data_IF_691128523401
#
_entry.id   IF_691128523401
#
_cell.length_a   1.000
_cell.length_b   1.000
_cell.length_c   1.000
_cell.angle_alpha   90.00
_cell.angle_beta   90.00
_cell.angle_gamma   90.00
#
_symmetry.space_group_name_H-M   'P 1'
#
loop_
_entity.id
_entity.type
_entity.pdbx_description
1 polymer ?
#
# COMPACT_ATOMS: atom_id res chain seq x y z
N UNK A 1 -14.26 -0.22 10.32
CA UNK A 1 -13.20 1.33 10.62
C UNK A 1 -11.99 0.71 9.78
N UNK A 2 -11.96 1.87 8.51
CA UNK A 2 -11.05 1.94 7.86
C UNK A 2 -9.65 2.30 8.49
N UNK A 3 -8.98 2.15 9.50
CA UNK A 3 -8.08 2.79 10.49
C UNK A 3 -6.69 2.01 11.21
N UNK A 4 -7.02 0.61 10.63
CA UNK A 4 -6.16 -0.26 11.04
C UNK A 4 -5.15 0.63 9.89
N UNK A 5 -3.70 0.77 10.17
CA UNK A 5 -2.78 1.01 9.54
C UNK A 5 -1.89 -0.92 8.81
N UNK A 6 -2.52 -1.26 7.65
CA UNK A 6 -2.31 -2.41 7.24
C UNK A 6 -0.77 -2.34 7.26
N UNK A 7 0.26 -3.08 8.35
CA UNK A 7 1.57 -2.94 8.49
C UNK A 7 1.61 -3.83 7.07
N UNK A 8 2.23 -2.31 6.64
CA UNK A 8 1.99 -2.68 4.99
C UNK A 8 3.03 -3.41 4.00
N UNK A 9 3.07 -3.72 2.85
CA UNK A 9 3.19 -4.14 1.78
C UNK A 9 5.14 -3.85 2.25
N UNK A 10 5.50 -2.97 2.37
CA UNK A 10 6.30 -1.89 2.88
C UNK A 10 7.24 -2.59 3.55
N UNK A 11 6.68 -3.07 4.99
CA UNK A 11 7.33 -3.91 6.14
C UNK A 11 8.45 -5.23 5.42
N UNK A 12 7.57 -5.92 4.51
CA UNK A 12 8.00 -6.83 3.61
C UNK A 12 9.12 -6.36 3.13
N UNK A 13 9.32 -5.61 2.38
CA UNK A 13 10.46 -5.10 1.34
C UNK A 13 11.58 -4.64 2.04
N UNK A 14 11.21 -3.56 4.10
CA UNK A 14 11.98 -3.47 4.31
C UNK A 14 12.33 -5.07 5.48
N UNK A 15 12.45 -5.95 5.88
CA UNK A 15 12.69 -7.12 5.92
C UNK A 15 12.99 -7.53 4.89
N UNK A 16 13.11 -7.74 3.23
CA UNK A 16 13.92 -8.28 2.22
C UNK A 16 15.11 -7.71 2.38
N UNK A 17 15.09 -6.26 2.42
CA UNK A 17 16.40 -5.40 2.23
C UNK A 17 17.70 -5.96 3.43
N UNK A 18 16.63 -5.90 4.50
CA UNK A 18 17.55 -6.66 5.86
C UNK A 18 18.24 -7.63 5.74
N UNK A 19 17.44 -8.31 4.93
CA UNK A 19 18.03 -9.99 4.64
C UNK A 19 18.81 -10.22 3.83
N UNK A 20 18.70 -9.42 2.35
CA UNK A 20 19.94 -9.05 1.46
C UNK A 20 21.15 -8.60 2.24
N UNK A 21 21.16 -7.42 2.72
CA UNK A 21 22.25 -6.78 3.21
C UNK A 21 22.96 -7.83 4.37
N UNK A 22 22.30 -8.26 4.69
CA UNK A 22 22.84 -9.42 5.38
C UNK A 22 24.12 -10.53 4.91
N UNK A 23 23.12 -10.69 4.02
CA UNK A 23 24.20 -11.98 2.71
C UNK A 23 25.22 -11.05 2.14
N UNK A 24 24.46 -9.59 1.71
CA UNK A 24 25.75 -9.09 0.60
C UNK A 24 25.58 -7.63 1.27
N UNK A 25 26.88 -7.63 2.09
CA UNK A 25 26.69 -6.48 3.28
C UNK A 25 27.82 -5.32 2.40
N UNK A 26 28.65 -5.75 1.32
CA UNK A 26 29.13 -5.30 0.78
C UNK A 26 28.68 -3.87 -0.47
N UNK A 27 27.46 -4.57 -0.49
CA UNK A 27 26.57 -3.64 -1.42
C UNK A 27 26.06 -2.78 -1.31
N UNK A 28 25.85 -2.47 -0.29
CA UNK A 28 25.43 -1.75 1.34
C UNK A 28 26.41 -0.33 1.02
N UNK A 29 27.50 -0.68 0.91
CA UNK A 29 28.63 0.00 1.30
C UNK A 29 29.11 0.63 -0.21
N UNK A 30 29.02 -0.44 -1.25
CA UNK A 30 30.01 0.40 -2.36
C UNK A 30 28.49 0.82 -3.17
N UNK A 31 27.22 0.35 -3.00
CA UNK A 31 26.32 1.22 -4.04
C UNK A 31 25.61 2.50 -3.24
N UNK A 32 24.98 2.26 -2.05
CA UNK A 32 23.69 3.18 -1.57
C UNK A 32 24.69 4.46 -0.89
N UNK A 33 25.51 3.82 0.10
CA UNK A 33 26.63 4.91 1.05
C UNK A 33 27.16 5.67 0.07
N UNK A 34 28.15 4.14 -1.07
CA UNK A 34 29.06 5.21 -1.97
C UNK A 34 28.38 6.37 -2.77
N UNK A 35 26.91 6.35 -3.06
CA UNK A 35 26.61 7.39 -3.69
C UNK A 35 26.73 8.69 -3.26
N UNK A 36 26.43 8.81 -1.74
CA UNK A 36 26.41 9.67 -1.00
C UNK A 36 24.78 10.40 -1.07
N UNK A 37 24.19 9.82 -1.78
CA UNK A 37 22.45 10.01 -2.18
C UNK A 37 21.63 9.60 -0.83
N UNK A 38 22.10 8.98 0.02
CA UNK A 38 21.50 8.43 1.54
C UNK A 38 21.03 9.69 2.60
N UNK A 39 19.67 9.72 3.16
CA UNK A 39 19.27 11.22 3.51
C UNK A 39 20.00 10.69 4.80
N UNK A 40 20.63 11.92 5.20
CA UNK A 40 21.25 11.92 6.88
C UNK A 40 19.58 12.69 7.77
N UNK A 41 19.63 12.03 8.73
CA UNK A 41 18.81 12.50 9.87
C UNK A 41 19.35 13.08 11.10
N UNK A 42 18.61 14.13 11.21
CA UNK A 42 19.00 15.64 12.36
C UNK A 42 17.90 15.17 13.37
N UNK A 43 18.25 15.29 14.20
CA UNK A 43 17.16 15.78 15.77
C UNK A 43 16.52 16.64 14.73
N UNK A 44 15.09 16.68 14.91
CA UNK A 44 14.03 17.48 14.60
C UNK A 44 13.36 18.35 15.64
N UNK A 45 13.38 19.52 15.69
CA UNK A 45 12.66 20.05 16.63
C UNK A 45 11.90 21.21 16.56
N UNK A 46 11.05 20.89 15.31
CA UNK A 46 9.64 21.48 15.23
C UNK A 46 8.33 21.18 16.11
N UNK A 47 8.82 20.03 16.53
CA UNK A 47 7.58 20.02 17.62
C UNK A 47 7.68 20.87 18.53
N UNK A 48 6.81 21.23 19.40
CA UNK A 48 6.83 22.11 20.53
C UNK A 48 6.66 20.97 21.56
N UNK A 49 7.65 20.90 22.62
CA UNK A 49 8.18 20.31 23.68
C UNK A 49 7.88 19.14 23.62
N UNK A 50 8.24 18.25 22.48
CA UNK A 50 9.30 16.82 22.04
C UNK A 50 9.60 16.78 21.02
N UNK A 51 10.74 17.25 21.06
CA UNK A 51 11.83 16.67 19.42
C UNK A 51 12.02 15.35 19.04
N UNK A 52 11.74 15.36 18.00
CA UNK A 52 11.70 13.93 17.65
C UNK A 52 12.91 13.19 17.03
N UNK A 53 13.42 11.93 17.84
CA UNK A 53 14.87 11.34 17.72
C UNK A 53 14.97 11.81 16.04
N UNK A 54 16.19 11.60 16.15
CA UNK A 54 17.07 11.31 14.73
C UNK A 54 16.62 9.64 14.05
N UNK A 55 16.29 8.94 14.84
CA UNK A 55 16.04 7.38 14.49
C UNK A 55 15.04 7.30 13.96
N UNK A 56 13.97 8.44 14.06
CA UNK A 56 12.36 8.13 13.70
C UNK A 56 12.50 8.54 12.17
N UNK A 57 11.99 7.70 11.24
CA UNK A 57 11.72 7.90 10.00
C UNK A 57 10.87 8.19 9.32
N UNK A 58 10.42 9.31 8.64
CA UNK A 58 9.60 9.97 8.10
C UNK A 58 9.08 9.66 6.31
N UNK A 59 7.81 9.80 6.09
CA UNK A 59 7.75 9.67 4.71
C UNK A 59 8.87 9.70 4.04
N UNK A 60 9.81 11.09 4.15
CA UNK A 60 10.47 11.45 2.89
C UNK A 60 11.56 10.86 2.91
N UNK A 61 12.03 10.49 4.04
CA UNK A 61 13.73 9.61 4.54
C UNK A 61 13.49 8.56 3.90
N UNK A 62 11.75 7.41 4.42
CA UNK A 62 11.65 6.24 4.07
C UNK A 62 11.60 6.35 2.44
N UNK A 63 10.93 7.33 1.56
CA UNK A 63 11.50 7.15 0.20
C UNK A 63 12.16 7.48 -0.52
N UNK A 64 13.16 8.46 -0.27
CA UNK A 64 14.12 8.59 -0.33
C UNK A 64 15.44 7.48 -0.39
N UNK A 65 15.44 6.94 1.18
CA UNK A 65 16.50 5.62 1.40
C UNK A 65 15.81 4.60 0.06
N UNK A 66 14.63 4.32 -0.19
CA UNK A 66 14.25 3.45 -0.83
C UNK A 66 14.33 3.26 -2.12
N UNK A 67 14.54 4.57 -2.91
CA UNK A 67 15.11 5.11 -4.15
C UNK A 67 16.37 4.78 -4.51
N UNK A 68 17.08 5.39 -3.11
CA UNK A 68 18.82 5.18 -3.73
C UNK A 68 19.63 3.69 -3.38
N UNK A 69 18.61 3.18 -2.40
CA UNK A 69 18.17 1.14 -2.35
C UNK A 69 18.29 0.43 -3.80
N UNK A 70 17.25 1.33 -4.02
CA UNK A 70 17.13 -0.03 -5.53
C UNK A 70 17.77 1.30 -6.46
N UNK A 71 18.51 2.03 -6.92
CA UNK A 71 18.85 2.28 -7.83
C UNK A 71 20.14 2.07 -7.91
N UNK A 72 21.05 1.28 -6.76
CA UNK A 72 22.40 1.56 -6.10
C UNK A 72 22.49 0.07 -6.00
N UNK A 73 21.45 -0.89 -6.39
CA UNK A 73 22.12 -2.34 -5.50
C UNK A 73 20.79 -2.78 -6.96
N UNK A 74 21.79 -3.33 -7.61
CA UNK A 74 21.11 -3.99 -8.87
C UNK A 74 20.49 -5.63 -8.60
N UNK A 75 21.02 -5.95 -7.61
CA UNK A 75 20.27 -7.84 -7.03
C UNK A 75 19.50 -7.30 -6.16
N UNK A 76 19.07 -5.97 -5.47
CA UNK A 76 18.07 -6.16 -4.77
C UNK A 76 16.54 -5.70 -5.94
N UNK A 77 17.17 -4.77 -6.75
CA UNK A 77 15.81 -4.55 -7.77
C UNK A 77 15.52 -5.79 -8.56
N UNK A 78 16.11 -6.73 -8.96
CA UNK A 78 15.94 -8.22 -9.32
C UNK A 78 15.09 -8.73 -8.66
N UNK A 79 15.18 -8.89 -7.17
CA UNK A 79 14.88 -9.30 -6.35
C UNK A 79 13.24 -8.39 -6.06
N UNK A 80 13.27 -7.22 -5.92
CA UNK A 80 12.00 -6.52 -5.95
C UNK A 80 10.83 -6.82 -7.18
N UNK A 81 11.72 -7.11 -8.23
CA UNK A 81 10.56 -6.94 -9.87
C UNK A 81 10.26 -8.36 -9.43
N UNK A 82 10.55 -9.14 -8.96
CA UNK A 82 10.09 -10.84 -8.33
C UNK A 82 9.01 -10.67 -7.38
N UNK A 83 8.70 -9.61 -6.40
CA UNK A 83 8.17 -9.48 -5.67
C UNK A 83 7.02 -8.68 -5.99
N UNK A 84 6.81 -7.91 -7.31
CA UNK A 84 5.66 -6.98 -7.59
C UNK A 84 3.89 -7.70 -7.65
N UNK A 85 4.01 -8.78 -8.07
CA UNK A 85 2.18 -9.73 -7.75
C UNK A 85 2.33 -9.46 -6.24
N UNK A 86 3.14 -9.94 -5.42
CA UNK A 86 3.18 -10.32 -4.04
C UNK A 86 1.94 -9.20 -2.94
N UNK A 87 2.49 -7.94 -3.81
CA UNK A 87 1.93 -6.70 -3.53
C UNK A 87 0.64 -6.32 -3.63
N UNK A 88 -0.13 -6.86 -4.72
CA UNK A 88 -0.81 -6.61 -5.81
C UNK A 88 -2.15 -7.42 -5.33
N UNK A 89 -1.56 -8.82 -4.56
CA UNK A 89 -2.51 -10.30 -4.14
C UNK A 89 -2.87 -10.14 -2.80
N UNK A 90 -1.67 -9.72 -2.02
CA UNK A 90 -1.85 -9.16 -0.72
C UNK A 90 -2.87 -8.02 -0.41
N UNK A 91 -2.87 -7.53 -1.38
CA UNK A 91 -3.88 -6.01 -1.06
C UNK A 91 -5.26 -6.90 -1.12
N UNK A 92 -5.74 -7.53 -2.31
CA UNK A 92 -6.44 -7.67 -2.89
C UNK A 92 -7.21 -8.94 -1.89
N UNK A 93 -6.36 -9.55 -0.97
CA UNK A 93 -6.92 -10.53 -0.27
C UNK A 93 -7.06 -10.31 1.20
N UNK A 94 -6.28 -9.04 1.28
CA UNK A 94 -6.79 -8.61 2.80
C UNK A 94 -7.98 -7.69 2.62
N UNK A 95 -8.12 -6.96 1.68
CA UNK A 95 -9.42 -5.88 1.22
C UNK A 95 -10.56 -6.64 0.06
N UNK A 96 -11.06 -7.71 0.56
CA UNK A 96 -11.75 -8.62 -0.27
C UNK A 96 -13.30 -7.49 -0.65
N UNK A 97 -13.31 -7.37 -1.47
CA UNK A 97 -14.06 -6.42 -2.78
C UNK A 97 -15.80 -6.06 -1.93
N UNK A 98 -16.12 -6.95 -1.65
CA UNK A 98 -17.53 -7.01 -0.65
C UNK A 98 -17.55 -6.11 0.52
N UNK A 99 -16.60 -6.90 1.58
CA UNK A 99 -15.91 -6.81 2.51
C UNK A 99 -15.87 -4.95 2.94
N UNK A 100 -14.98 -4.87 2.25
CA UNK A 100 -14.40 -3.43 1.95
C UNK A 100 -15.62 -2.06 1.23
N UNK A 101 -16.38 -2.62 0.32
CA UNK A 101 -17.32 -1.80 -0.15
C UNK A 101 -18.93 -1.51 0.70
N UNK A 102 -18.71 -2.35 1.63
CA UNK A 102 -19.97 -2.67 2.71
C UNK A 102 -19.42 -1.24 4.29
N UNK A 103 -17.88 -1.58 4.30
CA UNK A 103 -17.52 -0.62 5.28
C UNK A 103 -17.12 0.83 4.47
N UNK A 104 -16.76 0.87 3.54
CA UNK A 104 -17.13 2.29 2.44
C UNK A 104 -18.16 2.70 2.85
N UNK A 105 -19.13 2.07 2.09
CA UNK A 105 -20.38 2.62 2.56
C UNK A 105 -20.91 3.43 3.61
N UNK A 106 -20.85 2.14 4.72
CA UNK A 106 -21.07 2.78 6.43
C UNK A 106 -20.44 3.81 6.58
N UNK A 107 -19.28 3.54 5.59
CA UNK A 107 -18.40 5.73 6.59
C UNK A 107 -18.68 6.35 5.47
N UNK A 108 -19.19 6.32 4.27
CA UNK A 108 -19.82 7.00 3.71
C UNK A 108 -21.31 7.58 4.30
N UNK A 109 -21.98 6.92 4.39
CA UNK A 109 -23.48 6.93 5.23
C UNK A 109 -23.51 7.91 6.66
N UNK A 110 -22.45 7.66 6.83
CA UNK A 110 -21.73 7.95 8.50
C UNK A 110 -20.97 9.49 8.11
N UNK A 111 -20.48 9.88 7.23
CA UNK A 111 -20.34 11.33 6.82
C UNK A 111 -20.78 12.18 6.11
N UNK A 112 -22.38 11.58 5.29
CA UNK A 112 -23.14 12.04 4.60
C UNK A 112 -24.11 12.71 5.66
N UNK A 113 -24.60 11.58 6.81
CA UNK A 113 -25.42 11.91 7.99
C UNK A 113 -24.86 13.33 8.56
N UNK A 114 -23.52 13.35 9.26
CA UNK A 114 -22.45 13.77 9.83
C UNK A 114 -22.61 15.23 9.40
N UNK A 115 -22.51 15.51 7.77
CA UNK A 115 -22.42 16.88 7.54
C UNK A 115 -23.73 17.29 7.10
N UNK A 116 -24.77 16.67 6.89
CA UNK A 116 -26.03 17.25 6.85
C UNK A 116 -26.48 17.57 8.42
N UNK A 117 -26.44 16.83 9.17
CA UNK A 117 -26.14 17.17 11.31
C UNK A 117 -25.51 18.57 11.49
N UNK A 118 -25.08 18.91 10.40
CA UNK A 118 -24.06 20.25 10.66
C UNK A 118 -24.50 21.07 9.65
N UNK A 119 -25.52 21.22 8.77
CA UNK A 119 -25.95 22.02 8.64
C UNK A 119 -25.06 22.67 6.91
N UNK A 120 -24.38 21.38 6.15
CA UNK A 120 -23.96 21.49 4.97
C UNK A 120 -24.72 20.48 4.36
N UNK A 121 -25.28 21.02 2.99
CA UNK A 121 -25.46 20.42 2.12
C UNK A 121 -27.27 20.19 1.89
N UNK A 122 -27.92 20.60 3.17
CA UNK A 122 -29.21 20.52 3.57
C UNK A 122 -30.51 20.90 2.35
N UNK A 123 -29.70 21.62 1.14
CA UNK A 123 -30.74 21.84 -0.17
C UNK A 123 -30.40 20.63 -1.04
N UNK A 124 -30.19 19.65 -0.94
CA UNK A 124 -29.38 18.90 -1.32
C UNK A 124 -29.97 17.13 -1.33
N UNK A 125 -30.24 16.46 -2.11
CA UNK A 125 -30.97 14.90 -1.86
C UNK A 125 -29.82 14.23 -1.00
N UNK A 126 -29.83 13.28 0.19
CA UNK A 126 -29.17 12.26 0.40
C UNK A 126 -28.11 11.65 -0.35
N UNK A 127 -26.58 11.78 -0.29
CA UNK A 127 -25.72 11.16 -1.33
C UNK A 127 -26.18 9.72 -1.50
N UNK A 128 -26.37 9.05 -2.90
CA UNK A 128 -26.14 7.86 -3.14
C UNK A 128 -24.52 7.56 -2.82
N UNK A 129 -24.38 6.23 -2.51
CA UNK A 129 -22.67 5.58 -2.49
C UNK A 129 -22.84 5.02 -3.86
N UNK A 130 -21.85 5.30 -4.74
CA UNK A 130 -21.65 5.30 -5.90
C UNK A 130 -21.15 3.39 -6.33
N UNK A 131 -20.79 2.83 -5.84
CA UNK A 131 -20.27 2.01 -5.65
C UNK A 131 -21.14 0.75 -5.70
N UNK A 132 -21.08 -0.74 -6.05
CA UNK A 132 -21.69 -1.73 -5.77
C UNK A 132 -20.31 -2.80 -5.98
N UNK A 133 -20.73 -4.18 -5.52
CA UNK A 133 -19.99 -5.32 -5.65
C UNK A 133 -19.92 -5.59 -7.78
N UNK A 134 -20.89 -5.64 -8.34
CA UNK A 134 -20.56 -5.55 -9.61
C UNK A 134 -20.17 -4.48 -10.27
N UNK A 135 -20.05 -3.09 -10.22
CA UNK A 135 -19.32 -2.27 -11.02
C UNK A 135 -18.37 -2.35 -10.55
N UNK A 136 -17.61 -2.48 -9.77
CA UNK A 136 -16.27 -2.65 -9.05
C UNK A 136 -15.63 -3.53 -9.42
N UNK A 137 -16.07 -4.72 -9.24
CA UNK A 137 -15.20 -6.41 -10.57
C UNK A 137 -15.50 -5.71 -11.78
N UNK A 138 -16.44 -5.48 -12.41
CA UNK A 138 -16.21 -4.80 -14.17
C UNK A 138 -14.93 -3.68 -14.15
N UNK A 139 -14.70 -2.43 -12.94
CA UNK A 139 -13.75 -1.54 -13.10
C UNK A 139 -12.60 -2.14 -12.82
N UNK A 140 -12.47 -3.43 -12.16
CA UNK A 140 -11.09 -4.28 -11.88
C UNK A 140 -11.16 -5.28 -13.34
N UNK A 141 -11.54 -6.42 -13.61
CA UNK A 141 -11.69 -6.50 -15.08
C UNK A 141 -11.23 -5.76 -16.10
N UNK A 142 -11.72 -4.90 -16.16
CA UNK A 142 -10.59 -3.84 -17.01
C UNK A 142 -9.43 -3.76 -16.69
N UNK A 143 -9.32 -3.10 -15.70
CA UNK A 143 -7.62 -2.63 -15.28
C UNK A 143 -6.77 -4.26 -15.59
N UNK A 144 -7.10 -5.18 -15.13
CA UNK A 144 -6.34 -6.76 -15.63
C UNK A 144 -6.42 -6.35 -16.33
N UNK A 145 -7.48 -6.35 -17.85
CA UNK A 145 -7.27 -6.69 -19.59
C UNK A 145 -5.93 -5.15 -19.86
N UNK A 146 -6.15 -4.27 -19.14
CA UNK A 146 -5.61 -3.10 -19.53
C UNK A 146 -4.09 -3.25 -19.23
N UNK A 147 -3.44 -3.76 -18.22
CA UNK A 147 -2.48 -4.29 -17.68
C UNK A 147 -1.28 -5.25 -17.88
N UNK A 148 -2.63 -5.90 -18.61
CA UNK A 148 -1.81 -7.28 -18.65
C UNK A 148 -1.69 -7.82 -17.14
N UNK A 149 -2.46 -7.47 -16.48
CA UNK A 149 -2.56 -8.79 -15.46
C UNK A 149 -2.80 -9.88 -14.68
N UNK A 150 -2.69 -11.25 -14.43
CA UNK A 150 -3.25 -12.44 -14.73
C UNK A 150 -4.66 -12.13 -13.99
N UNK A 151 -5.84 -13.07 -14.00
CA UNK A 151 -6.78 -12.87 -13.49
C UNK A 151 -6.37 -13.32 -12.01
N UNK A 152 -6.46 -12.45 -11.16
CA UNK A 152 -6.28 -12.75 -9.61
C UNK A 152 -7.70 -12.92 -8.53
N UNK A 153 -8.09 -13.73 -7.54
CA UNK A 153 -8.89 -13.79 -7.08
C UNK A 153 -8.88 -12.63 -6.37
N UNK A 154 -10.17 -11.63 -5.92
CA UNK A 154 -11.04 -10.62 -5.54
C UNK A 154 -11.22 -10.76 -4.19
N UNK A 155 -11.72 -11.85 -3.70
CA UNK A 155 -12.33 -12.36 -2.58
C UNK A 155 -12.11 -13.23 -2.13
N UNK A 156 -12.23 -13.77 -0.98
CA UNK A 156 -12.13 -15.49 -0.86
C UNK A 156 -13.13 -16.44 -1.10
N UNK A 157 -13.97 -15.98 -1.60
CA UNK A 157 -14.69 -17.16 -2.37
C UNK A 157 -14.16 -17.16 -4.09
N UNK A 158 -13.51 -16.38 -4.55
CA UNK A 158 -12.81 -16.75 -5.74
C UNK A 158 -11.13 -17.58 -5.54
N UNK A 159 -10.84 -17.55 -4.34
CA UNK A 159 -10.18 -18.77 -4.39
C UNK A 159 -10.64 -20.37 -3.90
N UNK A 160 -11.57 -20.10 -3.80
CA UNK A 160 -12.27 -21.53 -4.02
C UNK A 160 -12.50 -21.93 -5.30
N UNK A 161 -12.62 -21.09 -6.69
CA UNK A 161 -12.83 -21.30 -8.08
C UNK A 161 -11.24 -22.25 -8.29
N UNK A 162 -10.23 -21.64 -7.39
CA UNK A 162 -8.84 -22.34 -7.79
C UNK A 162 -8.77 -23.60 -6.91
N UNK A 163 -9.92 -24.41 -6.63
CA UNK A 163 -9.90 -26.01 -5.88
C UNK A 163 -10.31 -26.92 -7.13
N UNK A 164 -10.59 -26.26 -8.51
CA UNK A 164 -11.51 -27.44 -9.32
C UNK A 164 -10.71 -27.56 -10.80
N UNK A 165 -10.67 -26.02 -11.19
CA UNK A 165 -10.05 -25.75 -12.72
C UNK A 165 -9.36 -24.72 -13.09
N UNK A 166 -8.43 -25.05 -13.16
CA UNK A 166 -7.38 -24.89 -14.10
C UNK A 166 -7.59 -25.15 -15.47
N UNK A 167 -7.16 -25.48 -16.36
CA UNK A 167 -6.31 -25.81 -17.45
C UNK A 167 -4.77 -26.62 -17.11
#
# INVERSE_FOLDING_TARGET
>A
QMGGTSFSPGAYSWALWGLYFMDYPTDFTSGPVASGMLPRHKVDMADEGTPRPAHVVDARHGTTTAMSVNMFTPGMQEVEALSGFVKAIRHRLCHPIRKFLLQAKEDWDHYAKRFLDEGFGTDKPYPTYPYNPQNVIEIYNQHMMDSQEPPMPCDEEDLRLCQGDFP
#
